data_IF_376112966930
#
_entry.id   IF_376112966930
#
_cell.length_a   1.000
_cell.length_b   1.000
_cell.length_c   1.000
_cell.angle_alpha   90.00
_cell.angle_beta   90.00
_cell.angle_gamma   90.00
#
_symmetry.space_group_name_H-M   'P 1'
#
loop_
_entity.id
_entity.type
_entity.pdbx_description
1 polymer ?
#
# COMPACT_ATOMS: atom_id res chain seq x y z
N UNK A 1 -0.40 40.27 18.91
CA UNK A 1 -1.11 39.56 20.14
C UNK A 1 -1.47 37.91 19.55
N UNK A 2 -0.57 36.91 18.62
CA UNK A 2 0.02 35.80 18.95
C UNK A 2 -1.39 34.50 19.56
N UNK A 3 -0.91 33.55 18.56
CA UNK A 3 -0.99 32.05 18.30
C UNK A 3 -2.21 31.63 19.61
N UNK A 4 -3.44 31.05 18.31
CA UNK A 4 -4.07 30.09 17.73
C UNK A 4 -2.96 28.59 17.55
N UNK A 5 -2.89 27.69 18.30
CA UNK A 5 -1.47 26.81 18.43
C UNK A 5 -2.62 25.93 17.37
N UNK A 6 -1.39 25.60 16.14
CA UNK A 6 -1.11 23.96 15.78
C UNK A 6 -2.02 23.21 16.60
N UNK A 7 -3.10 22.23 16.86
CA UNK A 7 -3.26 20.97 17.09
C UNK A 7 -3.29 19.73 16.53
N UNK A 8 -1.91 19.57 15.77
CA UNK A 8 -1.73 18.83 14.96
C UNK A 8 -1.34 17.72 15.96
N UNK A 9 -2.26 16.89 15.99
CA UNK A 9 -2.00 14.75 16.54
C UNK A 9 -0.60 15.23 17.19
N UNK A 10 -0.33 15.20 18.89
CA UNK A 10 0.62 14.89 19.67
C UNK A 10 0.98 13.03 19.69
N UNK A 11 0.29 12.40 18.79
CA UNK A 11 0.70 11.10 18.89
C UNK A 11 1.14 10.48 18.00
N UNK A 12 1.92 11.72 16.89
CA UNK A 12 3.16 11.23 15.43
C UNK A 12 4.29 11.23 16.40
N UNK A 13 4.74 11.74 17.35
CA UNK A 13 6.25 11.69 17.96
C UNK A 13 6.59 10.38 18.76
N UNK A 14 5.34 9.57 19.51
CA UNK A 14 6.13 8.44 20.18
C UNK A 14 6.22 7.32 19.41
N UNK A 15 5.81 7.13 18.52
CA UNK A 15 6.01 6.23 17.74
C UNK A 15 7.39 5.81 16.60
N UNK A 16 7.98 6.68 16.64
CA UNK A 16 9.55 6.15 16.37
C UNK A 16 10.30 5.75 16.48
N UNK A 17 10.52 5.09 18.19
CA UNK A 17 10.94 4.37 18.68
C UNK A 17 11.15 2.66 18.89
N UNK A 18 9.14 2.10 18.86
CA UNK A 18 9.62 1.20 18.58
C UNK A 18 9.16 0.98 16.90
N UNK A 19 9.00 1.30 16.32
CA UNK A 19 8.95 1.16 14.96
C UNK A 19 10.06 0.93 14.03
N UNK A 20 11.46 0.90 14.79
CA UNK A 20 12.61 0.91 14.37
C UNK A 20 13.09 -0.51 13.38
N UNK A 21 12.27 -1.25 12.97
CA UNK A 21 12.31 -2.66 12.87
C UNK A 21 11.41 -2.43 11.41
N UNK A 22 11.58 -1.64 10.56
CA UNK A 22 10.97 -1.97 9.30
C UNK A 22 11.92 -3.15 8.75
N UNK A 23 11.54 -4.44 9.10
CA UNK A 23 12.16 -5.41 8.29
C UNK A 23 11.99 -5.41 6.68
N UNK A 24 12.81 -5.63 5.59
CA UNK A 24 13.10 -5.63 4.15
C UNK A 24 12.24 -7.06 4.19
N UNK A 25 11.01 -7.08 3.95
CA UNK A 25 10.08 -8.55 3.60
C UNK A 25 10.04 -8.18 2.27
N UNK A 26 10.30 -9.50 1.94
CA UNK A 26 10.13 -10.02 0.47
C UNK A 26 9.03 -10.16 0.07
N UNK A 27 8.21 -9.42 -1.27
CA UNK A 27 6.54 -9.85 -1.41
C UNK A 27 6.13 -11.23 -1.45
N UNK A 28 5.20 -11.55 -1.33
CA UNK A 28 5.02 -12.79 -1.51
C UNK A 28 3.62 -13.39 -2.57
N UNK A 29 4.11 -14.34 -3.37
CA UNK A 29 3.62 -14.56 -4.60
C UNK A 29 1.92 -14.27 -4.66
N UNK A 30 1.33 -14.89 -3.12
CA UNK A 30 -0.21 -14.83 -3.33
C UNK A 30 -0.53 -13.14 -2.75
N UNK A 31 0.56 -12.79 -3.08
CA UNK A 31 0.02 -10.85 -3.31
C UNK A 31 -0.04 -10.18 -4.21
N UNK A 32 0.36 -11.35 -5.80
CA UNK A 32 0.38 -10.72 -7.13
C UNK A 32 -1.33 -10.56 -7.60
N UNK A 33 -1.38 -9.23 -8.17
CA UNK A 33 -2.59 -9.22 -8.60
C UNK A 33 -2.40 -9.11 -10.12
N UNK A 34 -1.25 -8.90 -10.68
CA UNK A 34 -1.25 -8.52 -11.90
C UNK A 34 -0.12 -7.60 -12.69
N UNK A 35 -0.25 -7.86 -13.81
CA UNK A 35 0.93 -6.73 -15.00
C UNK A 35 0.01 -5.63 -15.49
N UNK A 36 0.21 -4.01 -14.66
CA UNK A 36 -0.56 -3.00 -15.52
C UNK A 36 0.30 -2.59 -16.92
N UNK A 37 -0.35 -2.56 -17.96
CA UNK A 37 0.43 -1.45 -19.14
C UNK A 37 0.21 -0.29 -19.20
N UNK A 38 0.96 -0.30 -18.24
CA UNK A 38 1.12 1.59 -17.82
C UNK A 38 2.49 1.89 -17.17
N UNK A 39 2.90 3.05 -17.50
CA UNK A 39 4.25 3.68 -16.37
C UNK A 39 3.94 3.79 -15.27
N UNK A 40 5.14 3.77 -14.62
CA UNK A 40 5.23 4.33 -13.40
C UNK A 40 3.95 5.61 -12.79
N UNK A 41 4.25 6.45 -13.35
CA UNK A 41 3.55 7.70 -13.18
C UNK A 41 2.09 7.66 -13.46
N UNK A 42 1.73 7.18 -14.51
CA UNK A 42 0.26 7.25 -15.25
C UNK A 42 -0.76 6.29 -14.49
N UNK A 43 0.45 5.08 -13.65
CA UNK A 43 -0.06 3.83 -12.83
C UNK A 43 -0.54 4.68 -11.32
N UNK A 44 0.39 5.61 -11.03
CA UNK A 44 -0.09 6.66 -9.78
C UNK A 44 -0.78 7.19 -9.67
N UNK A 45 -1.01 7.97 -11.06
CA UNK A 45 -2.22 8.77 -11.31
C UNK A 45 -3.62 7.96 -10.83
N UNK A 46 -3.44 6.78 -11.41
CA UNK A 46 -4.79 6.11 -11.32
C UNK A 46 -5.39 6.15 -10.19
N UNK A 47 -4.32 5.35 -9.58
CA UNK A 47 -3.97 5.20 -7.64
C UNK A 47 -4.91 6.19 -7.26
N UNK A 48 -4.73 7.59 -7.43
CA UNK A 48 -4.84 8.49 -6.71
C UNK A 48 -6.13 8.76 -7.43
N UNK A 49 -6.59 8.14 -8.27
CA UNK A 49 -7.81 8.58 -8.79
C UNK A 49 -8.97 7.67 -8.12
N UNK A 50 -8.53 6.47 -7.93
CA UNK A 50 -8.84 5.35 -7.26
C UNK A 50 -8.80 5.63 -5.15
N UNK A 51 -8.81 6.84 -5.40
CA UNK A 51 -8.35 7.39 -3.60
C UNK A 51 -7.33 6.67 -2.92
N UNK A 52 -6.59 6.03 -3.37
CA UNK A 52 -5.46 5.81 -2.71
C UNK A 52 -4.37 6.98 -2.44
N UNK A 53 -3.59 6.78 -1.18
CA UNK A 53 -2.96 7.55 -0.73
C UNK A 53 -1.18 7.06 -0.68
N UNK A 54 -0.28 7.62 -1.07
CA UNK A 54 1.19 7.10 -0.85
C UNK A 54 1.20 6.52 1.18
N UNK A 55 1.83 5.47 1.36
CA UNK A 55 2.18 5.43 2.49
C UNK A 55 3.36 5.51 2.47
N UNK A 56 3.60 6.82 3.51
CA UNK A 56 5.10 6.90 3.75
C UNK A 56 5.81 6.20 5.02
N UNK A 57 4.53 5.22 5.58
CA UNK A 57 5.41 3.71 6.57
C UNK A 57 5.16 2.73 6.22
N UNK A 58 5.56 2.30 5.05
CA UNK A 58 5.66 1.05 4.67
C UNK A 58 7.11 0.92 4.43
N UNK A 59 7.50 -0.48 4.61
CA UNK A 59 9.12 -1.42 4.86
C UNK A 59 8.92 -1.23 3.57
N UNK A 60 10.14 -1.53 3.09
CA UNK A 60 10.56 -1.20 1.30
C UNK A 60 10.73 -2.52 1.31
N UNK A 61 9.83 -2.85 0.54
CA UNK A 61 9.58 -4.53 -0.08
C UNK A 61 10.36 -4.92 -1.30
N UNK A 62 11.50 -6.06 -0.84
CA UNK A 62 11.78 -6.36 -2.27
C UNK A 62 11.13 -7.61 -3.06
N UNK A 63 10.78 -7.33 -4.13
CA UNK A 63 10.20 -8.53 -5.04
C UNK A 63 11.11 -9.82 -5.05
N UNK A 64 11.41 -11.07 -5.27
CA UNK A 64 11.57 -12.31 -5.15
C UNK A 64 12.76 -11.85 -6.14
N UNK A 65 12.27 -11.43 -7.05
CA UNK A 65 13.89 -11.16 -7.99
C UNK A 65 15.05 -10.08 -7.99
N UNK A 66 14.81 -9.23 -6.60
CA UNK A 66 15.53 -8.52 -6.23
C UNK A 66 15.34 -7.05 -6.40
N UNK A 67 14.11 -6.55 -7.22
CA UNK A 67 13.91 -5.02 -7.50
C UNK A 67 13.07 -4.70 -6.10
N UNK A 68 13.38 -3.65 -6.26
CA UNK A 68 13.24 -2.43 -4.84
C UNK A 68 12.07 -2.62 -5.10
N UNK A 69 10.92 -1.94 -3.84
CA UNK A 69 9.38 -1.36 -4.55
C UNK A 69 9.62 0.07 -4.72
N UNK A 70 8.66 0.71 -5.86
CA UNK A 70 8.89 1.35 -6.55
C UNK A 70 8.28 2.40 -5.91
N UNK A 71 7.20 1.66 -4.96
CA UNK A 71 6.09 2.54 -3.75
C UNK A 71 4.97 1.53 -2.68
N UNK A 72 4.67 2.24 -1.73
CA UNK A 72 3.14 1.68 -1.34
C UNK A 72 2.43 2.50 -1.44
N UNK A 73 0.76 2.29 -1.54
CA UNK A 73 -0.15 3.08 -1.35
C UNK A 73 -1.36 2.16 -0.79
N UNK A 74 -1.71 2.57 0.16
CA UNK A 74 -3.02 2.72 0.70
C UNK A 74 -4.54 3.13 0.81
N UNK A 75 -5.69 2.60 0.50
CA UNK A 75 -6.78 3.06 0.31
C UNK A 75 -7.73 2.29 1.33
N UNK A 76 -8.69 3.44 2.07
CA UNK A 76 -9.02 2.78 3.26
C UNK A 76 -10.92 3.70 3.42
N UNK A 77 -11.37 3.28 3.59
CA UNK A 77 -13.25 3.55 3.69
C UNK A 77 -13.15 5.42 4.17
N UNK A 78 -12.60 5.32 5.26
CA UNK A 78 -12.20 6.42 6.14
C UNK A 78 -11.06 6.61 6.72
N UNK A 79 -10.96 7.34 7.23
CA UNK A 79 -9.54 7.73 8.72
C UNK A 79 -9.53 6.66 10.01
N UNK A 80 -10.87 6.48 9.76
CA UNK A 80 -11.08 5.79 10.94
C UNK A 80 -11.10 4.19 11.20
N UNK A 81 -11.18 3.70 9.49
CA UNK A 81 -11.20 2.53 9.28
C UNK A 81 -10.66 1.44 9.33
N UNK A 82 -10.50 0.36 10.54
CA UNK A 82 -10.17 -0.67 11.24
C UNK A 82 -9.13 -1.38 9.84
N UNK A 83 -9.44 -1.63 8.38
CA UNK A 83 -9.31 -2.17 7.90
C UNK A 83 -8.41 -1.81 6.87
N UNK A 84 -7.52 -1.62 5.84
CA UNK A 84 -6.69 -1.16 4.47
C UNK A 84 -6.81 -1.97 3.58
N UNK A 85 -6.85 -1.76 2.37
CA UNK A 85 -6.04 -2.24 1.33
C UNK A 85 -4.80 -1.64 1.37
N UNK A 86 -3.60 -2.81 0.89
CA UNK A 86 -2.69 -2.32 0.67
C UNK A 86 -2.02 -2.56 -0.58
N UNK A 87 -1.11 -1.72 -1.31
CA UNK A 87 -0.80 -1.86 -2.88
C UNK A 87 0.82 -1.95 -2.62
N UNK A 88 1.43 -2.70 -3.32
CA UNK A 88 3.04 -2.53 -3.32
C UNK A 88 3.63 -2.74 -4.87
N UNK A 89 4.33 -1.40 -5.58
CA UNK A 89 4.75 -1.70 -6.88
C UNK A 89 5.63 -2.19 -7.48
N UNK A 90 6.03 -2.44 -8.47
CA UNK A 90 6.97 -2.61 -8.73
C UNK A 90 7.36 -2.44 -9.89
N UNK A 91 8.57 -1.59 -10.91
CA UNK A 91 8.34 -1.22 -11.93
C UNK A 91 9.15 -2.68 -12.99
N UNK A 92 8.28 -2.85 -13.88
CA UNK A 92 8.65 -4.11 -14.80
C UNK A 92 8.99 -3.77 -16.32
N UNK A 93 9.48 -4.38 -17.04
CA UNK A 93 10.07 -4.34 -18.50
C UNK A 93 8.65 -3.19 -19.34
N UNK A 94 9.20 -2.99 -20.10
CA UNK A 94 7.95 -2.61 -21.50
C UNK A 94 7.43 -1.49 -21.05
N UNK A 95 6.94 -0.47 -20.57
CA UNK A 95 6.60 0.36 -19.36
C UNK A 95 5.22 -0.37 -18.41
N UNK A 96 5.61 -1.19 -17.55
CA UNK A 96 4.53 -2.04 -17.06
C UNK A 96 4.86 -2.23 -15.83
N UNK A 97 3.55 -2.28 -14.84
CA UNK A 97 3.59 -1.91 -13.31
C UNK A 97 3.52 -3.24 -12.63
N UNK A 98 4.27 -4.39 -12.25
CA UNK A 98 4.01 -5.18 -11.48
C UNK A 98 3.32 -4.59 -10.18
N UNK A 99 2.17 -5.15 -9.41
CA UNK A 99 1.04 -4.57 -8.19
C UNK A 99 0.45 -6.08 -7.81
N UNK A 100 0.89 -6.06 -6.06
CA UNK A 100 1.12 -6.69 -5.38
C UNK A 100 -0.14 -6.05 -4.22
N UNK A 101 -0.92 -7.18 -3.67
CA UNK A 101 -1.72 -6.64 -2.59
C UNK A 101 -2.06 -7.42 -1.76
N UNK A 102 -2.40 -6.45 -0.67
CA UNK A 102 -2.97 -7.60 0.55
C UNK A 102 -4.44 -6.35 1.28
N UNK A 103 -5.13 -6.73 2.31
CA UNK A 103 -6.02 -6.16 3.03
C UNK A 103 -5.21 -6.78 4.60
N UNK A 104 -4.91 -5.56 5.18
CA UNK A 104 -4.51 -5.64 6.89
C UNK A 104 -5.19 -4.39 7.40
N UNK A 105 -5.04 -4.55 8.69
CA UNK A 105 -5.01 -4.18 9.79
C UNK A 105 -4.76 -2.35 9.54
N UNK A 106 -5.11 -1.56 9.81
CA UNK A 106 -4.89 -0.13 9.44
C UNK A 106 -4.00 0.42 10.72
N UNK A 107 -2.51 0.56 10.39
CA UNK A 107 -1.54 0.97 11.48
C UNK A 107 -2.22 2.40 12.05
N UNK A 108 -3.09 3.24 11.54
CA UNK A 108 -3.85 4.69 12.41
C UNK A 108 -4.74 4.23 13.19
N UNK A 109 -5.42 2.79 13.54
CA UNK A 109 -6.81 2.70 13.81
C UNK A 109 -6.23 1.85 14.68
N UNK A 110 -4.88 0.42 14.37
CA UNK A 110 -4.69 -0.41 15.02
C UNK A 110 -3.36 -1.10 14.93
N UNK A 111 -2.07 0.00 15.29
CA UNK A 111 -0.70 -0.06 14.86
C UNK A 111 0.07 -1.38 15.29
N UNK A 112 -0.79 -1.96 16.63
CA UNK A 112 0.21 -3.64 16.75
C UNK A 112 0.00 -4.30 16.05
N UNK A 113 -1.74 -4.88 15.22
CA UNK A 113 -2.02 -5.77 14.81
C UNK A 113 -1.64 -5.40 13.35
N UNK A 114 -1.36 -4.22 12.88
CA UNK A 114 -0.81 -3.93 11.48
C UNK A 114 0.75 -4.69 11.72
N UNK A 115 1.45 -4.33 12.53
CA UNK A 115 2.96 -4.68 12.99
C UNK A 115 3.00 -5.94 13.18
N UNK A 116 2.16 -6.82 13.62
CA UNK A 116 2.48 -8.11 13.81
C UNK A 116 1.77 -8.83 12.76
N UNK A 117 1.75 -8.12 10.99
CA UNK A 117 0.65 -8.40 10.55
C UNK A 117 -0.64 -9.60 10.92
N UNK A 118 -1.52 -9.12 11.75
CA UNK A 118 -2.37 -9.98 12.05
C UNK A 118 -3.58 -9.50 10.79
N UNK A 119 -4.24 -10.71 10.73
CA UNK A 119 -5.13 -10.61 9.59
C UNK A 119 -5.18 -10.65 8.37
N UNK A 120 -3.65 -10.72 8.03
CA UNK A 120 -3.47 -10.34 6.43
C UNK A 120 -3.62 -11.24 5.37
N UNK A 121 -4.38 -10.59 4.74
CA UNK A 121 -5.75 -11.14 3.55
C UNK A 121 -5.20 -10.87 2.33
N UNK A 122 -4.72 -11.78 1.91
CA UNK A 122 -3.88 -11.28 0.63
C UNK A 122 -4.93 -11.94 -0.43
N UNK A 123 -5.98 -12.90 -0.39
CA UNK A 123 -6.57 -13.85 -1.56
C UNK A 123 -7.68 -12.10 -1.55
N UNK A 124 -8.26 -11.80 -0.38
CA UNK A 124 -8.85 -10.33 -0.51
C UNK A 124 -8.68 -9.34 -1.00
N UNK A 125 -7.18 -9.11 -0.60
CA UNK A 125 -6.58 -7.28 -1.12
C UNK A 125 -6.67 -8.23 -2.76
N UNK A 126 -5.88 -9.26 -3.43
CA UNK A 126 -5.61 -9.49 -4.63
C UNK A 126 -7.30 -9.25 -5.23
N UNK A 127 -8.21 -9.92 -4.78
CA UNK A 127 -9.65 -10.16 -5.83
C UNK A 127 -9.90 -8.46 -5.32
N UNK A 128 -10.20 -7.56 -4.45
CA UNK A 128 -10.53 -6.28 -4.33
C UNK A 128 -9.57 -5.20 -5.22
N UNK A 129 -8.58 -5.44 -5.48
CA UNK A 129 -7.38 -4.49 -6.50
C UNK A 129 -7.96 -4.85 -7.44
N UNK A 130 -8.14 -6.19 -8.14
CA UNK A 130 -8.32 -6.26 -9.64
C UNK A 130 -9.85 -5.82 -10.13
N UNK A 131 -11.13 -5.67 -8.93
CA UNK A 131 -12.27 -5.54 -9.16
C UNK A 131 -11.82 -3.66 -8.94
N UNK A 132 -11.11 -2.88 -8.41
CA UNK A 132 -11.33 -1.64 -8.74
C UNK A 132 -10.37 -1.15 -9.92
N UNK A 133 -9.51 -2.30 -10.43
CA UNK A 133 -8.72 -2.25 -11.90
C UNK A 133 -9.96 -2.40 -12.83
N UNK A 134 -10.56 -2.94 -12.95
CA UNK A 134 -11.73 -3.86 -13.65
C UNK A 134 -12.61 -2.69 -14.05
N UNK A 135 -13.32 -2.04 -12.70
CA UNK A 135 -14.19 -0.67 -12.42
C UNK A 135 -13.69 0.44 -12.82
N UNK A 136 -12.48 0.93 -12.78
CA UNK A 136 -11.91 1.50 -13.37
C UNK A 136 -11.45 1.64 -14.54
N UNK A 137 -11.39 0.74 -15.61
CA UNK A 137 -11.06 0.58 -16.72
C UNK A 137 -9.30 0.22 -16.89
N UNK A 138 -8.60 0.27 -15.89
CA UNK A 138 -7.38 -0.24 -16.01
C UNK A 138 -6.99 -1.67 -16.52
N UNK A 139 -6.48 -1.33 -17.93
CA UNK A 139 -6.44 -3.51 -18.06
C UNK A 139 -4.52 -3.67 -17.09
N UNK A 140 -5.04 -5.13 -17.24
CA UNK A 140 -3.98 -6.29 -16.33
C UNK A 140 -3.91 -7.10 -17.06
N UNK A 141 -2.65 -7.85 -17.42
CA UNK A 141 -2.88 -9.33 -17.25
C UNK A 141 -1.97 -9.70 -15.80
N UNK A 142 -2.57 -11.31 -15.97
CA UNK A 142 -2.28 -12.00 -14.99
C UNK A 142 -1.46 -13.17 -16.28
N UNK A 143 0.03 -13.32 -15.58
CA UNK A 143 0.78 -14.30 -16.28
C UNK A 143 1.44 -15.19 -14.89
#
# INVERSE_FOLDING_TARGET
>A
MTRFRRRVLPTVHRIKEPLGGFAQCITHPSEYVGTVRRDLASFRADLRAMEFTPEPIASLKTHPDGRRSAGSWVHRASIGADWQLHVTLFVGQHDTVEVFAHREYSWLTHPYKHYVSEGWDTAGGVSRMRSLLADNGVAFSIE
#
